data_IF_088157866044
#
_entry.id   IF_088157866044
#
_cell.length_a   1.000
_cell.length_b   1.000
_cell.length_c   1.000
_cell.angle_alpha   90.00
_cell.angle_beta   90.00
_cell.angle_gamma   90.00
#
_symmetry.space_group_name_H-M   'P 1'
#
loop_
_entity.id
_entity.type
_entity.pdbx_description
1 polymer ?
#
# COMPACT_ATOMS: atom_id res chain seq x y z
N UNK A 1 28.11 32.14 29.75
CA UNK A 1 27.59 31.75 28.26
C UNK A 1 28.33 30.81 27.96
N UNK A 2 27.37 29.56 28.04
CA UNK A 2 28.39 28.31 27.24
C UNK A 2 26.39 27.59 26.54
N UNK A 3 26.01 27.95 25.24
CA UNK A 3 24.84 27.17 24.78
C UNK A 3 25.22 25.86 24.49
N UNK A 4 25.25 24.86 25.15
CA UNK A 4 25.23 23.22 24.97
C UNK A 4 24.75 22.99 23.56
N UNK A 5 25.57 22.91 22.59
CA UNK A 5 24.91 22.33 21.33
C UNK A 5 24.62 20.99 21.38
N UNK A 6 23.60 20.28 21.82
CA UNK A 6 22.89 18.93 21.09
C UNK A 6 22.98 18.86 20.83
N UNK A 7 24.27 18.01 19.37
CA UNK A 7 24.57 17.52 18.52
C UNK A 7 23.83 16.04 18.39
N UNK A 8 22.19 16.60 17.49
CA UNK A 8 21.69 14.82 17.69
C UNK A 8 22.31 13.91 16.39
N UNK A 9 22.47 12.77 17.19
CA UNK A 9 22.85 11.51 16.59
C UNK A 9 22.17 11.57 14.91
N UNK A 10 23.28 11.55 13.51
CA UNK A 10 22.77 11.78 12.82
C UNK A 10 22.54 9.71 12.84
N UNK A 11 21.19 9.07 12.23
CA UNK A 11 21.14 7.52 12.13
C UNK A 11 21.29 6.70 13.41
N UNK A 12 20.15 6.38 13.66
CA UNK A 12 19.47 5.55 14.61
C UNK A 12 18.65 4.51 13.86
N UNK A 13 19.11 3.69 13.53
CA UNK A 13 18.69 2.22 12.35
C UNK A 13 17.68 1.84 13.76
N UNK A 14 17.07 2.19 14.81
CA UNK A 14 16.72 1.18 15.91
C UNK A 14 14.75 1.54 15.89
N UNK A 15 13.75 1.35 14.90
CA UNK A 15 12.40 1.33 15.16
C UNK A 15 12.17 1.28 16.37
N UNK A 16 13.05 1.01 17.29
CA UNK A 16 12.33 0.68 19.25
C UNK A 16 12.92 1.87 19.70
N UNK A 17 13.64 2.96 19.55
CA UNK A 17 13.98 3.95 20.38
C UNK A 17 12.54 5.06 20.75
N UNK A 18 12.69 5.38 21.96
CA UNK A 18 11.73 5.97 22.53
C UNK A 18 11.38 7.44 21.47
N UNK A 19 10.55 7.83 21.31
CA UNK A 19 10.64 8.73 20.14
C UNK A 19 10.39 10.16 21.12
N UNK A 20 11.32 10.73 20.79
CA UNK A 20 11.48 12.25 21.34
C UNK A 20 10.51 13.66 21.17
N UNK A 21 9.70 13.44 20.33
CA UNK A 21 9.13 14.47 20.13
C UNK A 21 7.85 13.76 19.70
N UNK A 22 6.71 12.98 20.16
CA UNK A 22 5.65 12.31 20.25
C UNK A 22 4.38 13.19 19.55
N UNK A 23 4.68 14.17 19.86
CA UNK A 23 3.43 14.87 19.19
C UNK A 23 3.27 15.47 18.39
N UNK A 24 4.79 15.70 17.93
CA UNK A 24 5.18 16.39 16.33
C UNK A 24 4.70 15.46 15.15
N UNK A 25 5.26 14.27 15.78
CA UNK A 25 5.71 13.09 14.88
C UNK A 25 3.66 12.69 14.63
N UNK A 26 2.97 12.60 15.46
CA UNK A 26 1.50 12.29 15.13
C UNK A 26 0.67 13.08 14.18
N UNK A 27 1.46 14.36 14.75
CA UNK A 27 0.85 15.76 13.74
C UNK A 27 1.49 15.62 12.58
N UNK A 28 2.87 15.30 12.46
CA UNK A 28 2.94 15.23 11.07
C UNK A 28 2.58 14.11 10.29
N UNK A 29 1.97 13.18 10.69
CA UNK A 29 0.78 11.76 10.14
C UNK A 29 -0.15 12.32 9.44
N UNK A 30 -0.88 13.28 10.83
CA UNK A 30 -2.49 13.90 10.50
C UNK A 30 -1.66 14.93 8.92
N UNK A 31 -0.65 15.82 8.80
CA UNK A 31 -0.50 16.46 8.28
C UNK A 31 0.22 16.10 6.64
N UNK A 32 0.18 14.90 6.92
CA UNK A 32 0.35 13.52 5.66
C UNK A 32 -0.49 12.94 4.90
N UNK A 33 -1.54 12.73 6.03
CA UNK A 33 -2.42 12.09 5.68
C UNK A 33 -3.26 13.04 4.41
N UNK A 34 -3.04 14.34 4.89
CA UNK A 34 -4.02 15.24 3.78
C UNK A 34 -3.35 15.75 2.24
N UNK A 35 -4.13 15.75 1.29
CA UNK A 35 -3.88 16.34 0.06
C UNK A 35 -2.93 17.43 0.04
N UNK A 36 -1.88 17.60 -0.75
CA UNK A 36 -1.24 18.47 -0.57
C UNK A 36 -1.27 20.15 -0.18
N UNK A 37 -2.69 20.16 -1.59
CA UNK A 37 -2.96 21.46 -1.75
C UNK A 37 -3.89 21.88 -0.53
N UNK A 38 -3.78 21.17 0.88
CA UNK A 38 -4.54 21.29 2.23
C UNK A 38 -3.87 21.21 2.94
N UNK A 39 -2.54 20.78 3.10
CA UNK A 39 -1.86 21.19 4.07
C UNK A 39 -1.49 22.34 4.33
N UNK A 40 -1.13 22.25 6.04
CA UNK A 40 -0.42 23.66 6.47
C UNK A 40 0.36 23.46 7.57
N UNK A 41 1.47 23.61 7.52
CA UNK A 41 1.94 24.90 6.57
C UNK A 41 2.44 23.79 5.32
N UNK A 42 2.23 24.36 3.80
CA UNK A 42 2.39 24.03 2.71
C UNK A 42 3.18 22.85 2.10
N UNK A 43 4.54 22.98 2.97
CA UNK A 43 5.64 22.27 3.03
C UNK A 43 6.24 22.14 4.12
N UNK A 44 7.18 20.50 3.82
CA UNK A 44 7.61 19.96 4.83
C UNK A 44 9.27 20.90 5.24
N UNK A 45 9.35 21.71 4.76
CA UNK A 45 10.25 22.83 5.12
C UNK A 45 9.74 23.85 6.28
N UNK A 46 8.97 24.15 5.87
CA UNK A 46 7.78 24.85 7.16
C UNK A 46 7.05 24.12 7.74
N UNK A 47 6.67 23.27 8.21
CA UNK A 47 6.13 22.37 9.18
C UNK A 47 7.74 22.05 10.08
N UNK A 48 8.85 21.64 9.35
CA UNK A 48 9.76 21.20 10.73
C UNK A 48 10.56 22.69 11.59
N UNK A 49 10.21 23.99 10.78
CA UNK A 49 10.39 25.40 11.65
C UNK A 49 9.64 25.35 12.81
N UNK A 50 7.89 24.94 11.93
CA UNK A 50 7.02 25.06 13.09
C UNK A 50 7.17 24.08 14.37
N UNK A 51 7.39 23.36 14.23
CA UNK A 51 7.99 21.84 15.31
C UNK A 51 9.57 22.49 15.94
N UNK A 52 10.02 23.10 15.50
CA UNK A 52 11.44 23.32 15.95
C UNK A 52 11.69 22.31 15.37
N UNK A 53 11.86 21.01 14.38
CA UNK A 53 12.65 20.17 13.96
C UNK A 53 13.53 20.20 13.01
N UNK A 54 14.53 19.57 13.00
CA UNK A 54 14.86 19.41 11.57
C UNK A 54 14.37 18.62 10.37
N UNK A 55 14.39 19.18 9.62
CA UNK A 55 13.76 18.51 8.16
C UNK A 55 14.52 16.74 8.03
N UNK A 56 15.22 16.78 8.18
CA UNK A 56 15.89 15.01 8.22
C UNK A 56 15.45 14.31 9.34
N UNK A 57 14.81 14.81 10.34
CA UNK A 57 14.21 14.44 11.93
C UNK A 57 12.41 13.62 10.77
N UNK A 58 12.21 14.69 10.46
CA UNK A 58 10.65 14.22 9.89
C UNK A 58 10.83 13.17 8.53
N UNK A 59 11.87 13.96 7.29
CA UNK A 59 12.61 12.29 6.68
C UNK A 59 12.39 11.30 7.50
N UNK A 60 13.48 11.63 8.42
CA UNK A 60 13.67 10.10 9.31
C UNK A 60 12.21 9.56 9.81
N UNK A 61 11.64 10.04 9.73
CA UNK A 61 10.19 9.57 10.82
C UNK A 61 8.69 8.31 9.56
N UNK A 62 9.25 9.11 8.40
CA UNK A 62 8.67 8.56 7.18
C UNK A 62 8.86 6.90 7.15
N UNK A 63 10.48 6.54 8.05
CA UNK A 63 11.26 5.27 7.43
C UNK A 63 10.77 4.33 9.18
N UNK A 64 10.05 4.57 9.94
CA UNK A 64 9.54 4.21 11.06
C UNK A 64 8.94 3.15 10.90
N UNK A 65 8.51 1.81 10.99
CA UNK A 65 8.04 0.83 11.16
C UNK A 65 6.55 1.37 11.55
N UNK A 66 4.76 1.15 10.60
CA UNK A 66 3.96 1.71 11.15
C UNK A 66 3.52 2.85 10.52
N UNK A 67 4.61 3.89 10.15
CA UNK A 67 4.35 5.42 9.96
C UNK A 67 3.32 4.86 8.39
N UNK A 68 3.21 4.81 7.61
CA UNK A 68 2.64 4.76 6.72
C UNK A 68 1.39 4.06 6.51
N UNK A 69 1.21 3.25 7.49
CA UNK A 69 -0.24 2.14 7.73
C UNK A 69 -0.96 3.22 8.55
N UNK A 70 0.05 3.94 9.55
CA UNK A 70 -1.27 5.17 10.39
C UNK A 70 -1.51 6.07 9.51
N UNK A 71 -0.65 6.46 8.88
CA UNK A 71 -0.83 7.89 7.55
C UNK A 71 -1.74 7.13 6.44
N UNK A 72 -2.24 6.05 6.48
CA UNK A 72 -3.33 5.93 5.62
C UNK A 72 -4.73 5.26 6.56
N UNK A 73 -4.26 5.18 7.62
CA UNK A 73 -5.61 4.92 8.51
C UNK A 73 -6.17 6.67 8.29
N UNK A 74 -5.37 7.12 8.61
CA UNK A 74 -5.71 8.79 9.30
C UNK A 74 -6.30 9.35 7.77
N UNK A 75 -5.87 9.12 6.59
CA UNK A 75 -6.03 9.57 5.19
C UNK A 75 -7.44 8.43 4.93
N UNK A 76 -7.87 7.54 5.14
CA UNK A 76 -9.27 7.10 4.95
C UNK A 76 -10.29 7.43 6.15
N UNK A 77 -9.87 7.90 7.27
CA UNK A 77 -10.94 8.42 8.05
C UNK A 77 -10.93 9.86 7.76
N UNK A 78 -10.31 10.99 6.99
CA UNK A 78 -10.14 11.82 6.40
C UNK A 78 -11.52 12.10 5.39
N UNK A 79 -11.54 10.71 4.51
CA UNK A 79 -12.16 11.09 2.99
C UNK A 79 -13.04 9.91 3.24
N UNK A 80 -13.58 9.78 4.62
CA UNK A 80 -15.08 9.19 4.84
C UNK A 80 -15.88 10.05 4.79
N UNK A 81 -15.49 11.27 5.17
CA UNK A 81 -17.25 12.26 4.89
C UNK A 81 -17.13 12.50 3.60
N UNK A 82 -15.81 12.84 2.33
CA UNK A 82 -15.84 12.95 0.91
C UNK A 82 -16.35 11.82 0.39
N UNK A 83 -16.69 10.75 0.46
CA UNK A 83 -17.06 9.70 0.00
C UNK A 83 -18.50 9.69 -1.02
N UNK A 84 -19.27 10.56 0.11
CA UNK A 84 -20.73 11.25 -0.61
C UNK A 84 -20.62 11.80 -1.80
N UNK A 85 -19.68 13.03 -1.60
CA UNK A 85 -19.32 14.04 -2.32
C UNK A 85 -18.72 13.61 -3.64
N UNK A 86 -18.32 12.34 -3.73
CA UNK A 86 -17.14 11.77 -4.97
C UNK A 86 -18.32 10.98 -5.36
N UNK A 87 -19.38 10.17 -4.88
CA UNK A 87 -20.12 9.36 -5.62
C UNK A 87 -21.34 10.40 -6.51
N UNK A 88 -21.53 11.71 -6.24
CA UNK A 88 -22.56 12.29 -6.63
C UNK A 88 -21.93 12.56 -8.00
N UNK A 89 -20.17 13.27 -7.73
CA UNK A 89 -19.53 13.72 -8.39
C UNK A 89 -19.61 12.92 -9.91
N UNK A 90 -19.50 11.57 -9.39
CA UNK A 90 -19.26 10.06 -10.25
C UNK A 90 -20.54 9.97 -11.07
N UNK A 91 -21.55 10.18 -10.57
CA UNK A 91 -23.29 10.12 -11.14
C UNK A 91 -23.19 11.25 -12.14
N UNK A 92 -23.02 12.82 -11.42
CA UNK A 92 -22.86 13.50 -12.75
C UNK A 92 -22.38 13.48 -13.73
N UNK A 93 -20.69 13.04 -13.83
CA UNK A 93 -20.33 12.57 -14.98
C UNK A 93 -20.79 11.82 -15.84
N UNK A 94 -21.04 10.43 -15.47
CA UNK A 94 -21.91 9.31 -16.12
C UNK A 94 -22.85 9.79 -16.90
N UNK A 95 -23.85 10.61 -16.43
CA UNK A 95 -24.87 11.29 -17.04
C UNK A 95 -24.54 12.11 -18.29
N UNK A 96 -23.76 13.00 -18.10
CA UNK A 96 -23.51 13.80 -18.82
C UNK A 96 -22.42 13.17 -20.48
N UNK A 97 -21.43 12.49 -19.49
CA UNK A 97 -20.76 11.43 -20.50
C UNK A 97 -20.99 10.49 -20.72
N UNK A 98 -21.47 9.55 -20.39
CA UNK A 98 -21.54 7.91 -20.32
C UNK A 98 -19.96 7.07 -20.58
N UNK A 99 -19.15 8.06 -20.37
CA UNK A 99 -18.00 7.14 -20.33
C UNK A 99 -18.01 5.86 -19.47
N UNK A 100 -17.64 4.32 -20.16
CA UNK A 100 -17.64 3.12 -20.01
C UNK A 100 -16.21 2.82 -18.75
N UNK A 101 -15.88 3.36 -18.68
CA UNK A 101 -14.72 3.52 -17.32
C UNK A 101 -15.82 3.68 -16.14
N UNK A 102 -16.27 4.92 -16.14
CA UNK A 102 -17.11 5.39 -15.02
C UNK A 102 -18.13 4.52 -14.74
N UNK A 103 -19.11 4.41 -15.71
CA UNK A 103 -19.85 3.30 -15.73
C UNK A 103 -19.58 1.60 -14.68
N UNK A 104 -18.24 1.32 -15.41
CA UNK A 104 -18.33 0.32 -14.72
C UNK A 104 -17.87 0.55 -13.35
N UNK A 105 -17.14 1.42 -12.97
CA UNK A 105 -16.61 2.04 -11.42
C UNK A 105 -18.09 1.96 -10.81
N UNK A 106 -18.91 2.75 -11.37
CA UNK A 106 -20.16 2.59 -10.42
C UNK A 106 -21.06 1.08 -10.21
N UNK A 107 -21.19 0.79 -11.50
CA UNK A 107 -21.38 -0.96 -10.88
C UNK A 107 -20.22 -1.58 -9.94
N UNK A 108 -19.22 -1.27 -10.52
CA UNK A 108 -18.40 -1.95 -9.30
C UNK A 108 -18.38 -1.57 -7.51
N UNK A 109 -18.54 -0.41 -7.53
CA UNK A 109 -18.68 0.34 -6.12
C UNK A 109 -20.44 0.43 -5.35
N UNK A 110 -21.47 0.59 -6.24
CA UNK A 110 -22.76 0.57 -6.04
C UNK A 110 -23.64 -1.17 -5.82
N UNK A 111 -23.12 -1.72 -7.59
CA UNK A 111 -23.80 -2.63 -7.81
C UNK A 111 -23.46 -4.57 -7.07
N UNK A 112 -22.04 -4.18 -6.70
CA UNK A 112 -21.39 -4.98 -6.39
C UNK A 112 -20.89 -5.83 -7.88
N UNK A 113 -20.45 -5.23 -8.86
CA UNK A 113 -20.49 -5.85 -9.98
C UNK A 113 -19.22 -6.39 -10.44
N UNK A 114 -18.48 -7.68 -10.93
CA UNK A 114 -17.03 -7.71 -10.57
C UNK A 114 -16.67 -8.63 -11.63
N UNK A 115 -15.16 -8.15 -12.17
CA UNK A 115 -14.93 -8.58 -13.84
C UNK A 115 -14.59 -10.22 -13.38
N UNK A 116 -15.61 -11.02 -14.28
CA UNK A 116 -15.38 -12.30 -14.20
C UNK A 116 -14.20 -12.42 -15.23
N UNK A 117 -12.59 -12.79 -14.20
CA UNK A 117 -11.74 -13.42 -15.38
C UNK A 117 -12.42 -14.91 -15.69
N UNK A 118 -12.02 -15.50 -16.54
CA UNK A 118 -11.64 -16.86 -16.85
C UNK A 118 -10.35 -16.83 -17.14
N UNK A 119 -9.51 -17.45 -16.53
CA UNK A 119 -8.23 -17.91 -16.24
C UNK A 119 -8.26 -19.14 -17.13
N UNK A 120 -7.75 -19.00 -18.30
CA UNK A 120 -7.66 -20.91 -18.88
C UNK A 120 -6.23 -20.66 -18.05
N UNK A 121 -6.59 -21.68 -17.38
CA UNK A 121 -5.34 -22.60 -16.85
C UNK A 121 -5.03 -23.02 -17.89
N UNK A 122 -4.18 -22.72 -19.20
CA UNK A 122 -3.04 -23.80 -19.99
C UNK A 122 -2.41 -24.75 -18.71
N UNK A 123 -3.06 -25.47 -18.67
CA UNK A 123 -2.60 -26.89 -17.58
C UNK A 123 -1.23 -27.05 -18.58
N UNK A 124 0.07 -26.14 -18.75
CA UNK A 124 0.99 -27.29 -19.51
C UNK A 124 1.12 -28.19 -18.68
N UNK A 125 0.26 -28.87 -19.23
CA UNK A 125 0.62 -30.93 -19.11
C UNK A 125 2.43 -31.13 -18.54
N UNK A 126 2.48 -31.54 -17.10
CA UNK A 126 3.53 -31.09 -16.64
C UNK A 126 4.21 -32.48 -17.79
N UNK A 127 3.70 -33.16 -18.16
CA UNK A 127 4.26 -34.11 -18.90
C UNK A 127 5.29 -33.73 -20.34
N UNK A 128 5.11 -32.92 -21.00
CA UNK A 128 5.39 -31.95 -21.96
C UNK A 128 7.01 -31.70 -21.07
N UNK A 129 7.50 -31.04 -20.05
CA UNK A 129 8.71 -30.60 -19.65
C UNK A 129 9.34 -32.14 -18.88
N UNK A 130 9.19 -33.00 -19.53
CA UNK A 130 9.83 -34.33 -19.29
C UNK A 130 10.74 -34.75 -20.63
N UNK A 131 12.27 -35.01 -20.03
CA UNK A 131 12.62 -35.98 -21.35
C UNK A 131 12.03 -37.10 -21.39
N UNK A 132 12.40 -37.94 -22.17
CA UNK A 132 11.97 -39.26 -22.36
C UNK A 132 12.70 -40.10 -21.50
N UNK A 133 13.74 -40.18 -21.08
CA UNK A 133 14.63 -40.85 -19.91
C UNK A 133 13.55 -40.94 -18.27
N UNK A 134 13.00 -39.80 -18.25
CA UNK A 134 12.71 -39.28 -17.31
C UNK A 134 10.84 -39.58 -16.92
N UNK A 135 10.58 -39.64 -18.71
CA UNK A 135 9.34 -40.20 -18.99
C UNK A 135 9.07 -41.85 -18.60
N UNK A 136 9.94 -42.18 -19.10
CA UNK A 136 10.30 -43.68 -18.93
C UNK A 136 11.16 -44.02 -17.43
N UNK A 137 11.36 -43.96 -16.97
CA UNK A 137 11.65 -44.10 -15.51
C UNK A 137 10.24 -43.91 -14.93
N UNK A 138 9.65 -42.76 -14.46
CA UNK A 138 8.32 -42.71 -14.18
C UNK A 138 7.28 -43.57 -14.83
N UNK A 139 7.22 -44.01 -15.70
CA UNK A 139 6.34 -45.12 -16.17
C UNK A 139 6.67 -46.46 -15.28
N UNK A 140 8.31 -46.50 -15.17
CA UNK A 140 8.40 -48.06 -14.65
C UNK A 140 8.17 -47.90 -12.96
N UNK A 141 8.33 -46.26 -12.42
CA UNK A 141 7.77 -46.60 -11.19
C UNK A 141 6.20 -47.06 -11.25
N UNK A 142 5.71 -45.88 -11.79
CA UNK A 142 4.47 -46.35 -11.77
C UNK A 142 3.88 -48.37 -12.03
N UNK A 143 4.53 -48.76 -12.65
CA UNK A 143 4.34 -50.48 -13.39
C UNK A 143 4.85 -51.67 -11.89
N UNK A 144 6.10 -51.01 -10.86
CA UNK A 144 6.79 -51.95 -10.45
C UNK A 144 5.49 -51.33 -9.25
N UNK A 145 4.61 -49.69 -8.96
CA UNK A 145 3.65 -50.03 -8.15
C UNK A 145 2.50 -50.06 -8.18
N UNK A 146 2.37 -50.91 -8.82
CA UNK A 146 0.84 -51.59 -9.77
C UNK A 146 1.30 -52.99 -9.34
N UNK A 147 2.52 -53.77 -9.80
CA UNK A 147 3.06 -54.92 -9.55
C UNK A 147 3.29 -55.45 -8.10
N UNK A 148 3.16 -54.40 -7.56
CA UNK A 148 3.51 -55.03 -6.30
C UNK A 148 2.05 -55.03 -4.94
N UNK A 149 1.06 -54.47 -5.58
CA UNK A 149 -0.36 -54.52 -5.05
C UNK A 149 -0.60 -56.04 -5.45
N UNK A 150 -0.12 -57.04 -6.15
CA UNK A 150 -0.38 -58.57 -6.44
C UNK A 150 0.75 -58.96 -5.17
#
# INVERSE_FOLDING_TARGET
MTKIKIETPINSNNSQVKLRHNFEYHKFILWIALPKELRKPNTQVELSKHFGVGQDTLSEWKKRTGFWEEVARQRKEWSKEKTSDIIYALYKRIIETGNAAEVKLWFQLIENWSERFRTSIEEENPLTKLTDRELAELIKKQKDIFNKVD
#
